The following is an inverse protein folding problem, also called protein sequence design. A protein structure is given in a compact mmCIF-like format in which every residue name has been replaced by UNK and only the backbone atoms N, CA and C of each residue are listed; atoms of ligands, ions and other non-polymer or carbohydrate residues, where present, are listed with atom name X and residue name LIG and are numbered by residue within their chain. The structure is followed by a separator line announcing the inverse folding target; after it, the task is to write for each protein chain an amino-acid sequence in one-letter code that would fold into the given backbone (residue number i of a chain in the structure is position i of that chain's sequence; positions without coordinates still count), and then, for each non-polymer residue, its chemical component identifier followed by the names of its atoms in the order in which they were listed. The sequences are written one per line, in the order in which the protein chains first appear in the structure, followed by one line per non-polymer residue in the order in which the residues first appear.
data_IF_016840545209
#
_entry.id   IF_016840545209
#
_cell.length_a   1.000
_cell.length_b   1.000
_cell.length_c   1.000
_cell.angle_alpha   90.00
_cell.angle_beta   90.00
_cell.angle_gamma   90.00
#
_symmetry.space_group_name_H-M   'P 1'
#
loop_
_entity.id
_entity.type
_entity.pdbx_description
1 polymer ?
#
# COMPACT_ATOMS: atom_id res chain seq x y z
N UNK A 1 17.14 18.14 5.38
CA UNK A 1 16.11 17.96 4.61
C UNK A 1 14.77 17.48 5.78
N UNK A 2 13.36 18.40 5.06
CA UNK A 2 12.83 18.25 5.80
C UNK A 2 11.90 17.27 6.18
N UNK A 3 11.99 16.47 7.23
CA UNK A 3 11.72 15.04 7.36
C UNK A 3 10.31 15.07 7.39
N UNK A 4 9.28 14.18 6.79
CA UNK A 4 8.08 13.97 6.55
C UNK A 4 7.54 14.91 5.96
N UNK A 5 8.18 16.13 5.22
CA UNK A 5 7.15 17.21 4.27
C UNK A 5 6.30 16.87 3.73
N UNK A 6 6.31 15.64 3.30
CA UNK A 6 4.81 15.44 2.17
C UNK A 6 3.52 14.55 2.99
N UNK A 7 4.04 14.26 3.94
CA UNK A 7 3.09 13.67 5.33
C UNK A 7 2.56 14.77 5.65
N UNK A 8 3.13 16.13 5.68
CA UNK A 8 3.19 17.29 7.14
C UNK A 8 2.13 18.09 5.74
N UNK A 9 2.48 17.78 4.67
CA UNK A 9 1.90 18.76 3.42
C UNK A 9 0.25 17.87 3.05
N UNK A 10 0.45 16.42 3.12
CA UNK A 10 -0.57 15.88 2.40
C UNK A 10 -1.82 14.66 3.55
N UNK A 11 -0.73 14.28 4.36
CA UNK A 11 -1.14 13.07 5.34
C UNK A 11 -0.90 11.99 4.81
N UNK A 12 -1.37 11.19 5.14
CA UNK A 12 -1.57 9.74 4.59
C UNK A 12 -2.20 9.74 3.40
N UNK A 13 -1.86 9.01 2.12
CA UNK A 13 -2.57 9.10 1.07
C UNK A 13 -2.41 7.69 0.71
N UNK A 14 -3.56 6.90 0.04
CA UNK A 14 -3.84 5.92 -0.54
C UNK A 14 -2.65 5.97 -1.93
N UNK A 15 -2.64 4.65 -2.16
CA UNK A 15 -1.57 4.49 -3.48
C UNK A 15 -2.13 5.33 -4.42
N UNK A 16 -3.76 5.66 -5.04
CA UNK A 16 -4.11 5.94 -6.00
C UNK A 16 -3.46 7.76 -5.96
N UNK A 17 -4.19 8.20 -4.65
CA UNK A 17 -3.75 9.77 -4.00
C UNK A 17 -2.17 10.03 -4.39
N UNK A 18 -1.27 9.03 -3.98
CA UNK A 18 0.03 9.00 -3.57
C UNK A 18 0.62 9.18 -5.16
N UNK A 19 0.03 8.62 -6.05
CA UNK A 19 0.91 8.65 -7.32
C UNK A 19 0.30 9.48 -8.21
N UNK A 20 -0.81 10.05 -8.14
CA UNK A 20 -1.50 11.53 -9.15
C UNK A 20 -1.42 13.03 -8.20
N UNK A 21 -0.64 13.08 -7.04
CA UNK A 21 0.09 13.88 -6.11
C UNK A 21 1.26 14.85 -6.89
N UNK A 22 1.08 15.95 -6.75
CA UNK A 22 1.90 16.86 -7.96
C UNK A 22 3.47 16.79 -7.61
N UNK A 23 3.96 16.31 -6.45
CA UNK A 23 4.68 16.52 -5.70
C UNK A 23 5.03 14.90 -5.41
N UNK A 24 4.86 13.78 -6.34
CA UNK A 24 4.94 12.36 -5.88
C UNK A 24 6.11 11.81 -6.04
N UNK A 25 7.08 11.75 -5.15
CA UNK A 25 8.12 10.92 -5.14
C UNK A 25 8.32 9.47 -6.16
N UNK A 26 6.75 8.94 -5.07
CA UNK A 26 6.83 7.15 -6.42
C UNK A 26 6.55 7.74 -7.77
N UNK A 27 6.08 8.57 -8.18
CA UNK A 27 5.56 9.16 -9.72
C UNK A 27 6.64 8.97 -10.39
N UNK A 28 7.96 10.33 -10.04
CA UNK A 28 9.14 10.90 -10.04
C UNK A 28 10.03 9.81 -10.08
N UNK A 29 10.03 8.94 -9.28
CA UNK A 29 11.18 7.85 -9.15
C UNK A 29 10.69 6.64 -10.19
N UNK A 30 9.49 6.49 -10.82
CA UNK A 30 9.09 5.46 -11.50
C UNK A 30 9.30 6.06 -13.10
N UNK A 31 9.16 7.77 -13.22
CA UNK A 31 9.22 8.20 -14.27
C UNK A 31 10.66 8.14 -14.96
N UNK A 32 11.78 8.55 -13.67
CA UNK A 32 13.69 8.56 -13.76
C UNK A 32 13.39 6.94 -14.27
N UNK A 33 13.25 5.97 -13.99
CA UNK A 33 13.17 4.51 -15.02
C UNK A 33 12.50 4.72 -16.03
N UNK A 34 11.84 5.46 -17.03
CA UNK A 34 11.00 5.45 -18.07
C UNK A 34 9.83 4.78 -17.94
N UNK A 35 9.09 4.89 -16.70
CA UNK A 35 7.90 3.67 -15.79
C UNK A 35 6.61 4.89 -16.20
N UNK A 36 5.88 5.03 -16.72
CA UNK A 36 4.84 5.67 -16.90
C UNK A 36 3.37 5.19 -16.57
N UNK A 37 2.68 5.04 -15.52
CA UNK A 37 1.05 4.95 -15.82
C UNK A 37 0.48 5.76 -15.99
N UNK A 38 -0.54 5.62 -16.86
CA UNK A 38 -1.70 6.33 -17.28
C UNK A 38 -2.97 5.10 -16.27
N UNK A 39 -3.36 6.01 -15.52
CA UNK A 39 -4.76 5.58 -14.20
C UNK A 39 -5.58 5.42 -15.20
N UNK A 40 -6.01 6.66 -16.46
CA UNK A 40 -7.60 6.85 -16.80
C UNK A 40 -7.75 5.88 -17.65
N UNK A 41 -6.59 5.30 -18.67
CA UNK A 41 -6.21 4.22 -19.94
C UNK A 41 -5.80 3.03 -19.10
N UNK A 42 -5.95 3.19 -18.05
CA UNK A 42 -5.39 1.77 -17.44
C UNK A 42 -3.42 1.00 -17.82
N UNK A 43 -3.34 1.47 -18.37
CA UNK A 43 -1.95 1.34 -18.93
C UNK A 43 -0.35 1.62 -18.05
N UNK A 44 -0.25 0.64 -18.50
CA UNK A 44 1.65 0.95 -18.36
C UNK A 44 2.21 1.04 -19.04
N UNK A 45 3.01 2.07 -19.26
CA UNK A 45 4.26 2.65 -20.44
C UNK A 45 5.55 1.83 -19.94
N UNK A 46 6.91 1.26 -20.41
CA UNK A 46 8.29 0.88 -20.14
C UNK A 46 8.76 1.41 -21.24
N UNK A 47 9.57 1.37 -21.68
CA UNK A 47 10.62 1.53 -22.71
C UNK A 47 9.81 1.49 -24.07
N UNK A 48 8.45 1.99 -24.40
CA UNK A 48 7.62 2.17 -25.35
C UNK A 48 6.82 1.17 -25.52
N UNK A 49 6.76 0.02 -24.85
CA UNK A 49 5.97 -1.32 -24.60
C UNK A 49 4.71 -0.50 -23.46
N UNK A 50 3.60 -1.12 -24.40
CA UNK A 50 2.82 -0.51 -23.50
C UNK A 50 1.47 -1.93 -22.93
N UNK A 51 1.58 -2.24 -21.51
CA UNK A 51 1.30 -3.26 -20.45
C UNK A 51 -0.64 -3.04 -20.13
N UNK A 52 -1.32 -3.88 -20.32
CA UNK A 52 -2.52 -3.60 -19.79
C UNK A 52 -2.89 -3.83 -18.48
N UNK A 53 -3.02 -2.85 -17.65
CA UNK A 53 -3.25 -3.46 -16.15
C UNK A 53 -4.92 -2.89 -15.76
N UNK A 54 -5.71 -3.43 -16.42
CA UNK A 54 -7.07 -3.73 -16.17
C UNK A 54 -7.06 -4.51 -15.15
N UNK A 55 -7.91 -4.26 -14.02
CA UNK A 55 -8.32 -5.20 -12.95
C UNK A 55 -9.56 -5.86 -13.41
N UNK A 56 -9.61 -7.29 -13.26
CA UNK A 56 -10.64 -8.04 -13.78
C UNK A 56 -10.51 -9.36 -13.41
N UNK A 57 -10.91 -10.15 -13.84
CA UNK A 57 -10.46 -11.64 -13.29
C UNK A 57 -9.14 -12.13 -13.26
N UNK A 58 -8.81 -12.87 -11.97
CA UNK A 58 -7.68 -13.45 -12.01
C UNK A 58 -6.82 -13.96 -12.72
N UNK A 59 -6.04 -13.60 -13.66
CA UNK A 59 -5.48 -14.80 -14.42
C UNK A 59 -4.41 -15.41 -14.03
N UNK A 60 -4.16 -16.59 -14.84
CA UNK A 60 -2.89 -17.29 -14.42
C UNK A 60 -1.97 -16.85 -13.44
N UNK A 61 -1.48 -17.56 -12.36
CA UNK A 61 -0.17 -17.19 -11.68
C UNK A 61 1.02 -17.47 -12.45
N UNK A 62 2.22 -16.48 -12.33
CA UNK A 62 3.57 -17.12 -13.22
C UNK A 62 3.20 -16.50 -15.01
N UNK A 63 2.14 -15.69 -15.10
CA UNK A 63 2.29 -15.19 -15.97
C UNK A 63 2.47 -13.39 -16.70
N UNK A 64 3.08 -13.08 -17.74
CA UNK A 64 2.77 -11.59 -17.96
C UNK A 64 1.29 -10.72 -17.47
N UNK A 65 0.45 -11.61 -17.43
CA UNK A 65 -1.21 -11.05 -17.39
C UNK A 65 -1.35 -10.87 -15.72
N UNK A 66 -0.61 -11.72 -15.07
CA UNK A 66 -0.78 -11.76 -14.01
C UNK A 66 0.05 -10.45 -13.04
N UNK A 67 1.00 -10.34 -13.72
CA UNK A 67 1.88 -9.26 -13.00
C UNK A 67 1.17 -7.95 -13.30
N UNK A 68 0.82 -7.80 -14.81
CA UNK A 68 -0.03 -6.63 -15.02
C UNK A 68 -0.87 -6.43 -14.33
N UNK A 69 -1.92 -7.52 -13.91
CA UNK A 69 -3.16 -7.86 -13.00
C UNK A 69 -2.85 -7.30 -11.77
N UNK A 70 -1.71 -7.83 -11.01
CA UNK A 70 -0.95 -7.13 -9.77
C UNK A 70 -1.22 -6.10 -9.53
N UNK A 71 -0.77 -5.42 -10.33
CA UNK A 71 -0.39 -3.94 -10.54
C UNK A 71 -1.93 -3.16 -10.53
N UNK A 72 -2.31 -3.21 -11.72
CA UNK A 72 -3.77 -3.11 -12.03
C UNK A 72 -4.70 -3.21 -10.02
N UNK A 73 -4.57 -3.99 -9.74
CA UNK A 73 -5.02 -4.50 -7.97
C UNK A 73 -4.95 -3.52 -7.26
N UNK A 74 -3.68 -3.05 -7.63
CA UNK A 74 -3.54 -2.04 -6.32
C UNK A 74 -3.67 -0.80 -6.27
N UNK A 75 -3.90 -0.81 -7.54
CA UNK A 75 -4.51 0.88 -8.26
C UNK A 75 -6.07 0.87 -7.93
N UNK A 76 -6.96 -0.13 -8.20
CA UNK A 76 -8.51 -0.36 -8.51
C UNK A 76 -8.83 -0.79 -7.92
N UNK A 77 -8.75 -1.64 -7.06
CA UNK A 77 -8.70 -2.99 -5.99
C UNK A 77 -8.74 -2.58 -4.41
N UNK A 78 -7.49 -2.97 -4.39
CA UNK A 78 -6.79 -2.82 -3.22
C UNK A 78 -5.61 -1.34 -2.78
N UNK A 79 -6.83 -0.19 -2.31
CA UNK A 79 -5.65 0.97 -2.59
C UNK A 79 -6.27 1.55 -1.19
N UNK A 80 -6.58 0.86 -0.41
CA UNK A 80 -6.92 1.34 1.04
C UNK A 80 -5.49 1.52 2.07
N UNK A 81 -5.80 2.76 2.30
CA UNK A 81 -4.17 2.59 3.60
C UNK A 81 -4.58 1.59 4.60
N UNK A 82 -3.63 0.74 4.39
CA UNK A 82 -3.19 -0.44 6.16
C UNK A 82 -2.48 0.17 7.17
N UNK A 83 -2.80 -0.15 8.23
CA UNK A 83 -1.82 -0.07 9.75
C UNK A 83 -2.11 -1.30 10.28
N UNK A 84 -0.95 -0.84 11.31
CA UNK A 84 -0.89 -2.01 12.15
C UNK A 84 -0.72 -1.33 13.93
N UNK A 85 -1.99 -2.23 14.59
CA UNK A 85 -2.30 -1.91 15.90
C UNK A 85 -0.69 -1.77 16.78
N UNK A 86 0.20 -2.43 16.31
CA UNK A 86 1.58 -2.05 16.64
C UNK A 86 3.05 -2.39 16.03
N UNK A 87 3.95 -1.84 15.57
CA UNK A 87 5.03 -2.57 15.14
C UNK A 87 5.63 -3.28 16.11
N UNK A 88 6.58 -4.30 16.04
CA UNK A 88 7.72 -4.48 16.89
C UNK A 88 8.42 -5.24 15.63
N UNK A 89 9.71 -5.33 16.42
CA UNK A 89 11.09 -5.71 15.14
C UNK A 89 10.73 -6.87 14.84
N UNK A 90 9.70 -7.83 15.09
CA UNK A 90 9.93 -9.45 14.51
C UNK A 90 8.71 -9.43 14.31
N UNK A 91 7.93 -8.53 13.99
CA UNK A 91 6.60 -8.49 12.72
C UNK A 91 7.02 -9.21 11.89
N UNK A 92 5.88 -10.24 11.54
CA UNK A 92 5.62 -11.10 10.55
C UNK A 92 4.79 -10.55 9.25
N UNK A 93 4.87 -9.54 9.40
CA UNK A 93 3.63 -8.88 8.09
C UNK A 93 5.00 -8.78 7.10
N UNK A 94 5.45 -9.59 6.19
CA UNK A 94 6.03 -10.23 4.96
C UNK A 94 6.83 -8.89 3.95
N UNK A 95 7.44 -9.36 3.29
CA UNK A 95 8.06 -8.22 1.75
C UNK A 95 8.50 -6.71 2.05
N UNK A 96 8.69 -6.87 3.39
CA UNK A 96 9.37 -5.53 3.17
C UNK A 96 8.71 -4.09 3.28
N UNK A 97 6.90 -4.22 3.02
CA UNK A 97 6.72 -3.42 3.15
C UNK A 97 6.55 -1.85 3.82
N UNK A 98 7.31 -2.08 5.03
CA UNK A 98 8.22 -0.84 5.83
C UNK A 98 9.12 -0.57 5.38
N UNK A 99 9.94 -0.83 4.12
CA UNK A 99 10.57 0.01 3.27
C UNK A 99 10.35 0.40 2.34
N UNK A 100 9.52 0.09 1.88
CA UNK A 100 9.50 0.61 0.60
C UNK A 100 7.47 0.12 -0.23
N UNK A 101 7.50 1.13 -1.21
CA UNK A 101 6.05 0.83 -1.52
C UNK A 101 5.93 -0.74 -2.14
N UNK A 102 4.54 -1.23 -1.74
CA UNK A 102 4.43 -2.75 -2.28
C UNK A 102 4.60 -2.76 -3.68
N UNK A 103 4.02 -1.89 -4.04
CA UNK A 103 3.37 -1.54 -5.95
C UNK A 103 4.86 -1.90 -6.25
N UNK A 104 6.06 -1.45 -6.05
CA UNK A 104 7.36 -1.94 -6.80
C UNK A 104 8.11 -3.02 -7.18
N UNK A 105 7.36 -4.08 -6.11
CA UNK A 105 7.89 -5.59 -6.36
C UNK A 105 6.82 -6.12 -7.67
N UNK A 106 5.71 -5.45 -7.66
CA UNK A 106 4.76 -6.14 -8.75
C UNK A 106 4.98 -5.22 -9.93
N UNK A 107 5.36 -3.95 -10.13
CA UNK A 107 6.86 -3.39 -11.38
C UNK A 107 7.94 -3.97 -11.62
N UNK A 108 8.52 -4.52 -10.38
CA UNK A 108 9.86 -5.62 -10.54
C UNK A 108 9.24 -6.51 -11.07
N UNK A 109 8.29 -7.22 -11.07
CA UNK A 109 8.03 -8.78 -11.38
C UNK A 109 7.71 -8.83 -12.64
N UNK A 110 7.15 -7.64 -13.04
CA UNK A 110 6.09 -7.89 -14.64
C UNK A 110 7.32 -7.31 -15.41
N UNK A 111 8.37 -5.95 -15.06
CA UNK A 111 9.93 -5.29 -15.97
C UNK A 111 10.87 -6.25 -15.92
N UNK A 112 11.28 -7.23 -15.14
CA UNK A 112 12.46 -7.65 -14.27
C UNK A 112 13.33 -6.67 -13.98
N UNK A 113 13.03 -5.45 -12.96
CA UNK A 113 13.89 -4.76 -12.67
C UNK A 113 13.94 -5.02 -11.31
N UNK A 114 15.16 -3.83 -10.24
CA UNK A 114 15.13 -4.12 -9.14
C UNK A 114 14.67 -2.62 -8.40
N UNK A 115 13.67 -2.27 -8.79
CA UNK A 115 13.50 -1.04 -8.63
C UNK A 115 13.12 -0.96 -6.78
N UNK A 116 12.79 -2.04 -6.27
CA UNK A 116 12.33 -2.34 -4.64
C UNK A 116 13.71 -1.87 -4.19
N UNK A 117 14.82 -2.42 -4.87
CA UNK A 117 16.23 -2.60 -4.05
C UNK A 117 16.74 -1.23 -4.27
N UNK A 118 16.80 -0.61 -5.25
CA UNK A 118 16.90 0.87 -5.56
C UNK A 118 16.34 1.84 -4.55
N UNK A 119 14.88 1.79 -4.75
CA UNK A 119 14.42 2.56 -3.56
C UNK A 119 14.78 2.36 -2.08
N UNK A 120 15.06 1.58 -1.36
CA UNK A 120 15.19 0.82 -0.31
C UNK A 120 17.00 1.59 0.02
N UNK A 121 17.71 1.64 -0.74
CA UNK A 121 19.20 2.06 -0.74
C UNK A 121 18.94 3.54 -0.62
N UNK A 122 18.04 4.10 -1.32
CA UNK A 122 17.83 5.38 -1.47
C UNK A 122 16.86 6.42 -0.48
N UNK A 123 16.18 5.89 -0.31
CA UNK A 123 15.40 6.07 0.84
C UNK A 123 14.83 5.73 2.27
N UNK A 124 14.73 6.51 3.12
CA UNK A 124 14.70 6.18 4.30
C UNK A 124 12.73 5.84 4.68
N UNK A 125 12.69 4.67 5.94
CA UNK A 125 11.52 4.43 5.97
C UNK A 125 11.22 5.22 7.69
N UNK A 126 10.16 5.59 7.80
CA UNK A 126 9.51 6.46 8.95
C UNK A 126 8.19 5.57 9.51
N UNK A 127 8.19 5.26 10.69
CA UNK A 127 7.13 4.76 11.07
C UNK A 127 6.30 6.12 11.79
N UNK A 128 4.70 5.93 11.42
CA UNK A 128 3.91 7.11 11.77
C UNK A 128 3.01 6.34 12.33
N UNK A 129 2.48 7.15 13.32
CA UNK A 129 1.78 6.59 14.52
C UNK A 129 0.20 7.72 14.32
N UNK A 130 -0.40 7.33 13.79
CA UNK A 130 -2.08 7.87 14.06
C UNK A 130 -3.50 6.97 15.10
N UNK A 131 -3.97 8.23 14.79
CA UNK A 131 -5.76 7.64 15.72
C UNK A 131 -6.62 8.22 14.96
N UNK A 132 -7.02 7.00 15.01
CA UNK A 132 -7.96 6.77 13.58
C UNK A 132 -9.15 6.05 14.86
N UNK A 133 -10.52 6.52 14.27
CA UNK A 133 -11.93 6.11 14.72
C UNK A 133 -12.13 4.60 14.51
N UNK A 134 -12.56 3.89 15.40
CA UNK A 134 -12.97 2.74 15.04
C UNK A 134 -13.69 2.52 14.15
N UNK A 135 -14.87 3.20 14.15
CA UNK A 135 -15.72 3.76 12.78
C UNK A 135 -15.00 3.28 11.29
N UNK A 136 -13.60 4.07 11.16
CA UNK A 136 -13.24 4.32 10.03
C UNK A 136 -12.47 2.55 9.52
N UNK A 137 -12.21 2.14 10.65
CA UNK A 137 -11.72 0.69 10.90
C UNK A 137 -12.52 -0.40 9.52
N UNK A 138 -11.91 -0.66 8.74
CA UNK A 138 -12.78 -2.49 8.08
C UNK A 138 -12.08 -3.50 8.90
N UNK A 139 -12.40 -4.28 9.70
CA UNK A 139 -12.06 -5.83 10.30
C UNK A 139 -12.26 -6.47 8.93
N UNK A 140 -11.50 -7.30 9.17
CA UNK A 140 -11.72 -8.76 8.60
C UNK A 140 -12.18 -8.63 7.20
N UNK A 141 -11.80 -6.99 6.40
CA UNK A 141 -12.77 -7.43 4.93
C UNK A 141 -14.14 -6.57 4.80
N UNK A 142 -14.59 -6.82 6.15
CA UNK A 142 -16.03 -6.76 6.37
C UNK A 142 -16.28 -5.37 6.75
N UNK A 143 -17.33 -4.39 5.56
CA UNK A 143 -17.11 -3.26 5.91
C UNK A 143 -19.23 -3.14 7.13
N UNK A 144 -19.61 -4.27 7.29
CA UNK A 144 -21.24 -4.04 7.94
C UNK A 144 -21.11 -5.13 9.30
N UNK A 145 -19.63 -4.87 9.79
CA UNK A 145 -20.01 -5.80 10.93
C UNK A 145 -20.57 -4.78 12.27
N UNK A 146 -20.96 -5.59 12.98
CA UNK A 146 -21.67 -5.00 14.15
C UNK A 146 -20.70 -4.23 15.45
N UNK A 147 -21.42 -3.40 15.79
CA UNK A 147 -20.30 -2.48 16.80
C UNK A 147 -19.60 -3.43 17.96
N UNK A 148 -20.55 -4.72 18.61
CA UNK A 148 -19.88 -5.32 19.35
C UNK A 148 -18.91 -6.07 18.86
N UNK A 149 -19.36 -6.36 17.51
CA UNK A 149 -18.09 -7.51 17.16
C UNK A 149 -16.58 -6.79 16.12
N UNK A 150 -16.74 -5.22 15.94
CA UNK A 150 -15.43 -4.14 16.17
C UNK A 150 -14.49 -4.96 17.39
N UNK A 151 -15.28 -4.24 18.47
CA UNK A 151 -15.08 -4.34 19.85
C UNK A 151 -14.19 -5.66 20.28
N UNK A 152 -15.20 -6.37 19.65
CA UNK A 152 -14.23 -7.92 19.82
C UNK A 152 -13.33 -8.32 19.11
N UNK A 153 -13.15 -8.19 17.89
CA UNK A 153 -12.13 -8.21 17.07
C UNK A 153 -11.12 -7.43 17.47
N UNK A 154 -11.24 -5.74 17.98
CA UNK A 154 -10.11 -5.30 18.58
C UNK A 154 -9.71 -5.39 19.63
N UNK A 155 -10.18 -6.28 20.20
CA UNK A 155 -9.80 -7.15 21.49
C UNK A 155 -8.75 -8.17 21.53
N UNK A 156 -9.18 -8.72 20.36
CA UNK A 156 -8.60 -10.40 20.26
C UNK A 156 -7.43 -9.55 19.38
N UNK A 157 -7.24 -9.34 18.65
CA UNK A 157 -5.88 -8.71 17.92
C UNK A 157 -5.03 -8.13 18.48
N UNK A 158 -5.81 -7.01 20.16
CA UNK A 158 -4.94 -6.30 21.31
C UNK A 158 -4.38 -7.67 21.96
N UNK A 159 -5.07 -8.70 22.83
CA UNK A 159 -4.90 -10.07 23.35
C UNK A 159 -3.76 -10.37 22.51
N UNK A 160 -3.61 -10.88 21.17
CA UNK A 160 -2.50 -11.64 20.42
C UNK A 160 -1.41 -11.04 20.46
N UNK A 161 -1.58 -9.53 20.20
CA UNK A 161 0.14 -8.69 20.57
C UNK A 161 0.55 -8.86 21.71
N UNK A 162 -0.10 -8.59 22.89
CA UNK A 162 0.15 -8.72 23.57
C UNK A 162 1.08 -9.94 24.47
N UNK A 163 0.88 -11.02 23.74
CA UNK A 163 0.96 -12.64 23.91
C UNK A 163 2.32 -12.47 22.55
N UNK A 164 2.58 -11.47 21.63
CA UNK A 164 3.50 -11.75 21.06
C UNK A 164 3.27 -12.59 19.55
N UNK A 165 1.98 -13.16 19.49
CA UNK A 165 1.37 -13.77 18.10
C UNK A 165 1.30 -12.58 17.15
N UNK A 166 2.34 -12.69 16.06
CA UNK A 166 1.98 -11.34 15.10
C UNK A 166 1.45 -11.10 14.12
N UNK A 167 0.66 -12.78 13.86
CA UNK A 167 -0.26 -12.59 12.55
C UNK A 167 -1.87 -11.63 12.93
N UNK A 168 -2.00 -11.23 13.32
CA UNK A 168 -4.15 -10.30 13.36
C UNK A 168 -3.68 -9.30 13.85
N UNK A 169 -1.96 -8.87 13.13
CA UNK A 169 -2.17 -6.88 13.89
C UNK A 169 -2.36 -5.64 12.52
N UNK A 170 -3.01 -6.64 11.76
CA UNK A 170 -3.25 -5.15 10.76
C UNK A 170 -4.41 -4.92 10.22
N UNK A 171 -4.70 -3.80 10.53
CA UNK A 171 -5.94 -3.20 10.13
C UNK A 171 -5.95 -2.62 8.80
N UNK A 172 -7.30 -2.39 8.28
CA UNK A 172 -7.46 -1.45 7.02
C UNK A 172 -8.69 -0.52 7.54
N UNK A 173 -8.20 0.56 6.54
CA UNK A 173 -8.68 2.24 7.16
C UNK A 173 -9.79 1.91 6.02
N UNK A 174 -10.98 2.24 5.63
CA UNK A 174 -12.16 2.28 5.00
C UNK A 174 -11.80 3.34 3.65
N UNK A 175 -12.11 3.03 2.59
CA UNK A 175 -11.90 3.87 1.32
C UNK A 175 -12.37 5.27 1.70
N UNK A 176 -11.50 6.10 0.89
CA UNK A 176 -11.73 7.32 1.05
C UNK A 176 -11.70 8.08 2.34
N UNK A 177 -11.16 7.24 3.35
CA UNK A 177 -10.73 8.12 4.53
C UNK A 177 -9.01 8.46 4.37
N UNK A 178 -9.15 9.93 4.70
CA UNK A 178 -7.80 10.34 4.48
C UNK A 178 -7.24 10.74 5.88
N UNK A 179 -6.13 10.19 6.43
CA UNK A 179 -5.32 11.06 7.89
C UNK A 179 -4.86 12.21 7.22
N UNK A 180 -5.93 13.25 7.96
CA UNK A 180 -5.24 14.48 7.18
C UNK A 180 -3.53 14.80 7.81
N UNK A 181 -2.53 15.70 7.51
CA UNK A 181 -1.87 16.24 8.21
C UNK A 181 -1.51 17.20 8.90
N UNK A 182 -0.61 16.68 10.13
CA UNK A 182 -0.59 17.23 11.23
C UNK A 182 0.39 18.55 11.60
#
# INVERSE_FOLDING_TARGET
ANVCAAFRKHGILDLKQAYLCHDSELREFLEKHDIYIDLDERILTYCGKAFDITFGACPRQDTEDYNCWSIGRKFYFDYTTCGFLSVWERSPYGGQVHRRPEILMDIDNLLRLNLSQEWMSTHDSYEIVAKVSGEEIIYDSDDDQSDEDKVLNYLTKAYYTAFGEPSENVLLIKNHIQIPPM
#
